data_IF_197471128468
#
_entry.id   IF_197471128468
#
_cell.length_a   1.000
_cell.length_b   1.000
_cell.length_c   1.000
_cell.angle_alpha   90.00
_cell.angle_beta   90.00
_cell.angle_gamma   90.00
#
_symmetry.space_group_name_H-M   'P 1'
#
loop_
_entity.id
_entity.type
_entity.pdbx_description
1 polymer ?
#
# COMPACT_ATOMS: atom_id res chain seq x y z
N UNK A 1 -53.40 -0.90 13.84
CA UNK A 1 -51.85 -1.38 14.18
C UNK A 1 -50.68 -1.06 13.57
N UNK A 2 -50.51 0.05 12.99
CA UNK A 2 -49.38 0.16 11.76
C UNK A 2 -48.43 -0.17 12.28
N UNK A 3 -47.29 -1.17 11.80
CA UNK A 3 -45.88 -1.66 11.84
C UNK A 3 -44.82 -0.79 11.79
N UNK A 4 -44.02 -0.22 12.40
CA UNK A 4 -42.47 0.58 12.45
C UNK A 4 -41.35 -0.48 12.22
N UNK A 5 -40.88 -0.84 11.39
CA UNK A 5 -40.25 -1.23 10.89
C UNK A 5 -39.04 -0.31 10.60
N UNK A 6 -38.49 0.25 11.13
CA UNK A 6 -36.86 1.39 10.96
C UNK A 6 -36.20 0.76 10.29
N UNK A 7 -36.10 0.73 8.81
CA UNK A 7 -35.31 0.09 8.24
C UNK A 7 -34.76 1.01 8.21
N UNK A 8 -33.01 1.62 8.89
CA UNK A 8 -31.85 2.42 8.93
C UNK A 8 -31.17 2.56 8.21
N UNK A 9 -31.40 2.57 6.52
CA UNK A 9 -31.14 2.68 5.26
C UNK A 9 -29.43 2.48 6.07
N UNK A 10 -28.33 2.14 6.26
CA UNK A 10 -26.94 2.52 6.52
C UNK A 10 -26.55 2.93 5.02
N UNK A 11 -26.36 4.29 5.29
CA UNK A 11 -26.15 5.44 4.15
C UNK A 11 -24.75 4.59 3.51
N UNK A 12 -24.89 4.51 2.30
CA UNK A 12 -23.13 4.38 1.15
C UNK A 12 -21.88 4.84 1.45
N UNK A 13 -22.03 6.30 2.22
CA UNK A 13 -20.96 6.94 2.39
C UNK A 13 -20.54 5.73 4.07
N UNK A 14 -20.72 5.84 4.51
CA UNK A 14 -20.64 4.50 6.08
C UNK A 14 -19.85 3.50 5.66
N UNK A 15 -19.63 2.52 4.30
CA UNK A 15 -18.90 1.51 4.00
C UNK A 15 -18.18 2.16 3.04
N UNK A 16 -17.66 2.85 2.41
CA UNK A 16 -16.80 3.58 1.59
C UNK A 16 -14.91 3.89 2.07
N UNK A 17 -15.28 4.10 3.62
CA UNK A 17 -14.34 4.44 4.40
C UNK A 17 -13.21 3.22 4.50
N UNK A 18 -13.52 1.96 4.21
CA UNK A 18 -13.06 0.89 4.27
C UNK A 18 -12.36 0.55 3.28
N UNK A 19 -12.46 1.00 1.66
CA UNK A 19 -12.24 0.64 1.01
C UNK A 19 -11.27 1.90 -0.32
N UNK A 20 -11.10 2.54 0.72
CA UNK A 20 -11.06 3.69 0.50
C UNK A 20 -9.06 4.07 0.34
N UNK A 21 -8.46 3.40 -0.36
CA UNK A 21 -7.32 3.71 -1.27
C UNK A 21 -7.66 2.31 -2.40
N UNK A 22 -7.89 2.08 -3.70
CA UNK A 22 -7.51 1.44 -4.66
C UNK A 22 -6.15 2.08 -5.04
N UNK A 23 -4.86 1.76 -4.52
CA UNK A 23 -4.01 1.88 -4.81
C UNK A 23 -3.55 1.16 -6.09
N UNK A 24 -3.68 2.06 -7.53
CA UNK A 24 -3.32 1.38 -8.70
C UNK A 24 -2.41 0.73 -8.71
N UNK A 25 -2.36 -0.92 -8.37
CA UNK A 25 -1.51 -1.65 -8.76
C UNK A 25 0.17 -0.72 -9.92
N UNK A 26 0.74 -0.78 -9.17
CA UNK A 26 2.13 0.03 -9.92
C UNK A 26 3.08 -1.42 -10.28
N UNK A 27 3.30 -1.73 -11.48
CA UNK A 27 4.15 -2.67 -11.89
C UNK A 27 5.26 -2.20 -12.27
N UNK A 28 6.34 -2.99 -11.46
CA UNK A 28 8.03 -2.19 -11.39
C UNK A 28 8.38 -3.20 -13.32
N UNK A 29 9.98 -2.56 -13.40
CA UNK A 29 10.01 -2.75 -15.16
C UNK A 29 10.05 -4.50 -15.00
N UNK A 30 9.89 -4.99 -14.66
CA UNK A 30 9.92 -6.58 -14.83
C UNK A 30 8.48 -7.13 -14.64
N UNK A 31 7.42 -6.48 -14.70
CA UNK A 31 6.26 -6.49 -14.51
C UNK A 31 5.58 -7.36 -13.56
N UNK A 32 6.53 -7.09 -11.79
CA UNK A 32 5.70 -7.27 -10.86
C UNK A 32 4.87 -6.53 -10.50
N UNK A 33 3.88 -6.84 -9.77
CA UNK A 33 3.28 -6.11 -8.79
C UNK A 33 3.73 -5.11 -7.81
N UNK A 34 4.31 -4.10 -7.39
CA UNK A 34 4.88 -3.16 -6.30
C UNK A 34 3.27 -2.89 -5.15
N UNK A 35 4.03 -3.21 -4.04
CA UNK A 35 2.94 -2.96 -2.77
C UNK A 35 3.53 -2.01 -1.99
N UNK A 36 2.90 -1.12 -0.96
CA UNK A 36 3.54 -0.11 -0.03
C UNK A 36 4.15 -1.27 1.13
N UNK A 37 5.48 -0.83 1.29
CA UNK A 37 6.18 -1.81 1.99
C UNK A 37 6.98 -2.76 1.64
N UNK A 38 6.99 -2.96 0.26
CA UNK A 38 7.75 -3.31 -0.52
C UNK A 38 9.59 -2.76 -1.13
N UNK A 39 10.36 -3.69 -0.98
CA UNK A 39 11.95 -3.14 -1.03
C UNK A 39 11.98 -3.40 -2.69
N UNK A 40 12.44 -1.84 -3.34
CA UNK A 40 12.66 -1.55 -4.44
C UNK A 40 14.21 -1.26 -4.96
N UNK A 41 14.51 -1.63 -5.76
CA UNK A 41 16.06 -0.67 -6.49
C UNK A 41 16.07 -0.01 -7.54
N UNK A 42 16.29 1.46 -7.67
CA UNK A 42 16.72 1.56 -8.81
C UNK A 42 16.73 1.10 -9.72
N UNK A 43 16.93 0.77 -11.10
CA UNK A 43 17.81 0.13 -12.17
C UNK A 43 17.93 1.52 -13.01
N UNK A 44 18.83 2.07 -13.33
CA UNK A 44 19.56 2.40 -14.30
C UNK A 44 20.80 3.71 -14.21
N UNK A 45 21.19 4.58 -14.87
CA UNK A 45 22.46 5.27 -14.32
C UNK A 45 21.73 6.39 -13.66
N UNK A 46 21.28 6.49 -12.32
CA UNK A 46 21.10 7.57 -11.47
C UNK A 46 22.02 7.69 -10.44
N UNK A 47 22.29 8.32 -9.74
CA UNK A 47 22.73 8.70 -8.73
C UNK A 47 22.30 7.68 -7.34
N UNK A 48 21.41 7.30 -7.50
CA UNK A 48 21.23 6.56 -6.33
C UNK A 48 21.11 4.57 -6.74
N UNK A 49 21.52 4.63 -8.09
CA UNK A 49 22.08 2.81 -8.65
C UNK A 49 22.50 2.21 -7.49
N UNK A 50 21.76 1.09 -7.10
CA UNK A 50 22.40 0.42 -5.97
C UNK A 50 21.88 0.60 -4.58
N UNK A 51 20.89 1.86 -4.57
CA UNK A 51 20.69 1.82 -3.12
C UNK A 51 18.90 1.02 -3.22
N UNK A 52 18.39 0.68 -1.65
CA UNK A 52 17.34 0.06 -1.88
C UNK A 52 16.64 1.30 -1.42
N UNK A 53 15.18 1.49 -1.27
CA UNK A 53 13.84 2.23 -0.91
C UNK A 53 12.75 0.80 -0.48
N UNK A 54 11.70 2.02 0.19
CA UNK A 54 10.97 1.15 0.80
C UNK A 54 9.61 1.87 -0.30
N UNK A 55 8.98 1.15 -0.76
CA UNK A 55 7.05 1.68 -1.29
C UNK A 55 6.58 2.41 -0.12
N UNK A 56 6.53 3.84 -0.22
CA UNK A 56 4.98 4.01 0.68
C UNK A 56 3.89 4.23 -0.03
N UNK A 57 3.71 4.38 -1.68
CA UNK A 57 2.71 4.09 -2.28
C UNK A 57 2.97 4.15 -3.56
N UNK A 58 2.30 2.78 -3.88
CA UNK A 58 2.25 2.51 -5.53
C UNK A 58 1.54 3.85 -6.84
N UNK A 59 0.97 4.61 -5.88
CA UNK A 59 0.70 5.82 -7.21
C UNK A 59 0.25 7.26 -6.20
N UNK A 60 0.66 8.20 -6.78
CA UNK A 60 1.10 9.62 -6.12
C UNK A 60 -0.33 10.51 -6.58
N UNK A 61 -0.59 10.44 -7.69
CA UNK A 61 -1.86 10.74 -8.74
C UNK A 61 -1.56 11.39 -9.90
N UNK A 62 -0.16 11.06 -10.26
CA UNK A 62 1.14 11.40 -11.38
C UNK A 62 1.22 10.28 -12.21
N UNK A 63 0.73 8.94 -11.55
CA UNK A 63 0.85 7.52 -12.07
C UNK A 63 2.64 6.98 -11.74
N UNK A 64 3.37 7.58 -10.98
CA UNK A 64 5.03 7.26 -10.51
C UNK A 64 4.57 6.77 -8.79
N UNK A 65 5.38 5.85 -8.45
CA UNK A 65 5.65 5.08 -7.32
C UNK A 65 6.52 6.36 -6.45
N UNK A 66 5.79 6.38 -4.92
CA UNK A 66 6.30 7.17 -3.68
C UNK A 66 7.16 6.18 -3.08
N UNK A 67 8.56 6.69 -3.14
CA UNK A 67 9.29 5.57 -2.34
C UNK A 67 9.87 6.32 -1.60
N UNK A 68 10.45 5.78 0.01
CA UNK A 68 11.45 6.14 0.68
C UNK A 68 12.50 5.61 1.20
N UNK A 69 13.65 6.53 1.82
CA UNK A 69 15.04 5.91 1.78
C UNK A 69 15.44 6.71 2.68
N UNK A 70 16.86 5.74 3.94
CA UNK A 70 16.60 6.81 5.11
C UNK A 70 18.04 6.74 4.66
N UNK A 71 18.75 7.99 4.14
CA UNK A 71 19.79 8.82 3.69
C UNK A 71 20.87 8.87 5.45
N UNK A 72 20.20 9.00 6.59
CA UNK A 72 20.74 8.92 7.84
C UNK A 72 19.94 8.66 9.10
N UNK A 73 20.39 8.53 10.26
CA UNK A 73 19.73 8.41 11.07
C UNK A 73 18.30 9.06 11.56
N UNK A 74 18.73 10.27 11.25
CA UNK A 74 17.44 11.35 11.45
C UNK A 74 16.97 11.59 10.10
N UNK A 75 17.65 11.43 9.02
CA UNK A 75 17.33 11.95 7.73
C UNK A 75 16.48 10.99 6.54
N UNK A 76 15.06 11.34 6.30
CA UNK A 76 14.69 10.34 5.49
C UNK A 76 14.15 11.16 4.21
N UNK A 77 14.29 10.12 3.41
CA UNK A 77 14.14 11.19 1.66
C UNK A 77 12.99 10.47 1.18
N UNK A 78 12.06 11.00 0.43
CA UNK A 78 10.60 10.52 -0.23
C UNK A 78 10.94 11.20 -1.98
N UNK A 79 10.89 10.13 -2.27
CA UNK A 79 10.70 10.45 -4.25
C UNK A 79 10.11 10.11 -4.51
N UNK A 80 9.73 10.50 -5.94
CA UNK A 80 8.40 9.34 -6.78
C UNK A 80 9.40 9.58 -7.76
N UNK A 81 9.18 8.12 -8.31
CA UNK A 81 9.80 7.33 -9.09
C UNK A 81 8.68 6.77 -10.53
N UNK A 82 9.42 6.57 -11.75
CA UNK A 82 8.66 5.91 -12.67
C UNK A 82 8.56 4.29 -12.30
N UNK A 83 7.43 3.51 -11.98
CA UNK A 83 7.65 2.41 -12.04
C UNK A 83 8.66 1.26 -12.91
N UNK A 84 8.85 1.70 -13.82
CA UNK A 84 9.29 1.18 -15.15
C UNK A 84 11.12 1.07 -14.65
N UNK A 85 11.55 2.11 -14.20
CA UNK A 85 12.65 2.18 -13.25
C UNK A 85 12.77 1.66 -12.20
N UNK A 86 11.97 0.78 -11.56
CA UNK A 86 12.12 0.57 -10.24
C UNK A 86 12.10 -1.64 -10.88
N UNK A 87 12.64 -2.08 -9.59
CA UNK A 87 13.25 -3.48 -9.69
C UNK A 87 12.49 -3.62 -8.18
N UNK A 88 12.12 -4.78 -8.37
CA UNK A 88 11.31 -5.36 -6.75
C UNK A 88 12.72 -5.99 -6.28
N UNK A 89 13.18 -5.81 -5.11
CA UNK A 89 14.31 -6.85 -4.88
C UNK A 89 14.02 -7.96 -3.45
N UNK A 90 12.85 -7.48 -2.72
CA UNK A 90 11.90 -7.93 -1.65
C UNK A 90 10.66 -7.49 -1.60
N UNK A 91 9.91 -8.67 -1.66
CA UNK A 91 8.46 -8.36 -1.38
C UNK A 91 8.80 -8.14 -0.12
N UNK A 92 7.83 -7.38 1.15
CA UNK A 92 7.56 -7.52 2.31
C UNK A 92 6.72 -8.81 2.44
N UNK A 93 7.35 -9.76 2.40
CA UNK A 93 6.44 -10.81 3.33
C UNK A 93 6.71 -10.55 4.79
N UNK A 94 6.01 -9.39 4.97
CA UNK A 94 5.10 -9.29 6.09
C UNK A 94 4.29 -10.47 6.67
N UNK A 95 4.68 -11.26 7.39
CA UNK A 95 3.71 -12.76 7.35
C UNK A 95 2.42 -12.33 7.32
N UNK A 96 1.58 -13.04 6.06
CA UNK A 96 0.45 -13.33 5.84
C UNK A 96 0.22 -14.19 6.51
N UNK A 97 0.54 -14.60 8.28
CA UNK A 97 0.39 -15.48 8.95
C UNK A 97 -0.56 -15.34 9.89
N UNK A 98 -1.90 -15.10 9.38
CA UNK A 98 -2.69 -15.24 10.35
C UNK A 98 -2.93 -14.72 11.99
N UNK A 99 -3.19 -13.85 11.91
CA UNK A 99 -4.25 -13.37 13.13
C UNK A 99 -5.42 -13.01 13.17
N UNK A 100 -6.60 -13.82 13.06
CA UNK A 100 -7.71 -13.76 12.76
C UNK A 100 -8.51 -12.77 13.84
N UNK A 101 -9.64 -12.07 13.07
CA UNK A 101 -10.38 -11.57 13.88
C UNK A 101 -10.71 -12.43 14.60
N UNK A 102 -10.74 -12.56 16.22
CA UNK A 102 -11.30 -13.45 17.28
C UNK A 102 -12.39 -12.08 17.82
N UNK A 103 -13.43 -12.36 16.99
CA UNK A 103 -14.92 -11.81 16.73
C UNK A 103 -15.37 -13.28 16.99
N UNK A 104 -15.86 -13.82 18.33
CA UNK A 104 -17.40 -14.15 18.96
C UNK A 104 -17.88 -14.61 19.82
N UNK A 105 -18.11 -14.07 20.70
CA UNK A 105 -19.11 -13.92 21.92
C UNK A 105 -19.87 -15.48 21.47
N UNK A 106 -19.59 -15.85 22.77
CA UNK A 106 -21.02 -17.04 23.03
C UNK A 106 -21.34 -16.89 24.23
N UNK A 107 -22.61 -16.37 24.80
CA UNK A 107 -22.79 -16.80 26.01
C UNK A 107 -23.23 -17.61 26.46
N UNK A 108 -22.90 -18.26 27.41
CA UNK A 108 -23.32 -19.66 28.17
C UNK A 108 -23.76 -19.03 29.85
#
# INVERSE_FOLDING_TARGET
TVHGQAVGHTPAWLTQDSAGQTQRAATDGAGQTLQPGDLVQLRGQSQYSGKVFTVESTDVGDGRVRVSFQISENAMSRMAFDPAHLELVSSAAGPACAMAPAATAVYG
#
